data_IF_793457824136
#
_entry.id   IF_793457824136
#
_cell.length_a   1.000
_cell.length_b   1.000
_cell.length_c   1.000
_cell.angle_alpha   90.00
_cell.angle_beta   90.00
_cell.angle_gamma   90.00
#
_symmetry.space_group_name_H-M   'P 1'
#
loop_
_entity.id
_entity.type
_entity.pdbx_description
1 polymer ?
#
# COMPACT_ATOMS: atom_id res chain seq x y z
N UNK A 1 42.89 53.51 -29.08
CA UNK A 1 42.91 52.11 -28.99
C UNK A 1 41.84 51.45 -27.96
N UNK A 2 40.86 50.70 -28.68
CA UNK A 2 40.01 49.98 -28.32
C UNK A 2 40.17 49.33 -26.01
N UNK A 3 39.09 49.64 -25.83
CA UNK A 3 38.52 48.65 -24.82
C UNK A 3 36.64 48.91 -24.52
N UNK A 4 36.28 48.37 -25.51
CA UNK A 4 34.70 48.12 -24.81
C UNK A 4 34.89 46.81 -23.89
N UNK A 5 34.25 47.84 -22.79
CA UNK A 5 33.53 46.71 -21.74
C UNK A 5 32.17 46.54 -21.94
N UNK A 6 32.56 45.29 -22.74
CA UNK A 6 30.64 44.47 -22.43
C UNK A 6 30.47 44.11 -21.01
N UNK A 7 29.61 44.42 -20.45
CA UNK A 7 28.66 44.15 -19.38
C UNK A 7 28.10 42.99 -19.84
N UNK A 8 28.21 41.77 -19.49
CA UNK A 8 27.12 40.73 -19.83
C UNK A 8 26.34 40.99 -18.63
N UNK A 9 25.01 40.62 -18.44
CA UNK A 9 24.09 40.66 -17.17
C UNK A 9 23.25 39.34 -17.70
N UNK A 10 24.01 38.46 -16.71
CA UNK A 10 23.78 37.03 -15.90
C UNK A 10 22.41 36.76 -15.83
N UNK A 11 21.08 36.77 -16.65
CA UNK A 11 20.23 36.22 -16.82
C UNK A 11 19.62 34.92 -15.58
N UNK A 12 19.70 35.08 -13.94
CA UNK A 12 19.30 33.94 -13.27
C UNK A 12 18.29 33.74 -13.43
N UNK A 13 18.09 32.72 -14.31
CA UNK A 13 16.22 31.83 -14.26
C UNK A 13 15.99 31.20 -12.68
N UNK A 14 14.62 31.70 -11.99
CA UNK A 14 14.69 30.95 -10.81
C UNK A 14 14.08 29.79 -11.32
N UNK A 15 14.75 28.77 -10.64
CA UNK A 15 14.71 26.91 -11.00
C UNK A 15 13.12 27.20 -10.15
N UNK A 16 12.40 26.47 -10.97
CA UNK A 16 11.54 25.95 -10.60
C UNK A 16 11.32 24.51 -10.00
N UNK A 17 11.55 24.95 -8.53
CA UNK A 17 11.58 23.46 -7.72
C UNK A 17 10.01 22.89 -8.07
N UNK A 18 10.12 21.68 -8.70
CA UNK A 18 9.25 20.82 -9.01
C UNK A 18 9.28 19.99 -7.68
N UNK A 19 7.93 20.70 -6.51
CA UNK A 19 7.97 20.00 -5.92
C UNK A 19 7.73 17.98 -5.68
N UNK A 20 8.69 17.09 -5.41
CA UNK A 20 8.40 15.91 -5.57
C UNK A 20 7.25 15.02 -4.62
N UNK A 21 6.26 14.30 -5.80
CA UNK A 21 5.51 13.85 -5.92
C UNK A 21 5.62 13.17 -4.28
N UNK A 22 4.93 12.91 -3.47
CA UNK A 22 5.10 12.73 -1.86
C UNK A 22 4.18 11.02 -2.19
N UNK A 23 3.66 10.07 -3.15
CA UNK A 23 3.38 9.03 -3.54
C UNK A 23 3.97 9.02 -4.92
N UNK A 24 3.89 7.47 -5.19
CA UNK A 24 4.24 6.35 -6.67
C UNK A 24 3.01 5.56 -7.11
N UNK A 25 3.08 5.31 -8.19
CA UNK A 25 1.64 4.22 -8.36
C UNK A 25 3.01 3.04 -8.81
N UNK A 26 2.29 1.98 -7.75
CA UNK A 26 2.97 0.44 -8.01
C UNK A 26 1.94 -0.43 -8.71
N UNK A 27 1.66 -1.50 -8.91
CA UNK A 27 1.31 -2.84 -9.35
C UNK A 27 0.32 -3.11 -7.92
N UNK A 28 0.72 -2.73 -6.81
CA UNK A 28 0.11 -2.76 -5.33
C UNK A 28 -0.37 -1.47 -5.35
N UNK A 29 -0.91 -0.46 -6.26
CA UNK A 29 -1.39 0.58 -6.24
C UNK A 29 -0.53 1.79 -5.66
N UNK A 30 -1.18 2.95 -5.34
CA UNK A 30 -0.50 4.22 -5.15
C UNK A 30 0.13 4.16 -3.48
N UNK A 31 1.40 4.41 -3.40
CA UNK A 31 1.61 4.24 -2.19
C UNK A 31 2.35 5.84 -1.64
N UNK A 32 2.48 6.49 -0.53
CA UNK A 32 3.73 7.14 -0.23
C UNK A 32 4.85 7.14 -0.37
N UNK A 33 5.80 7.69 -0.27
CA UNK A 33 6.92 7.14 -0.66
C UNK A 33 7.88 8.51 -0.04
N UNK A 34 9.40 8.65 0.17
CA UNK A 34 9.95 9.28 0.97
C UNK A 34 10.59 10.35 -0.13
N UNK A 35 11.52 11.01 0.13
CA UNK A 35 11.76 12.54 -1.23
C UNK A 35 12.98 11.92 -1.95
N UNK A 36 13.35 10.38 -1.54
CA UNK A 36 13.96 9.69 -3.07
C UNK A 36 13.23 8.79 -3.51
N UNK A 37 12.05 9.11 -3.35
CA UNK A 37 10.81 7.65 -4.00
C UNK A 37 10.71 6.27 -3.37
N UNK A 38 11.52 6.68 -2.47
CA UNK A 38 11.21 4.97 -1.66
C UNK A 38 10.03 4.46 -1.13
N UNK A 39 9.65 3.67 -1.26
CA UNK A 39 8.24 3.33 -0.61
C UNK A 39 8.24 3.53 1.51
N UNK A 40 6.64 3.55 1.40
CA UNK A 40 7.18 3.99 2.69
C UNK A 40 5.94 2.35 3.51
N UNK A 41 6.08 2.06 4.03
CA UNK A 41 5.52 1.19 5.43
C UNK A 41 5.20 1.90 6.41
N UNK A 42 3.92 0.95 7.07
CA UNK A 42 3.47 0.92 8.02
C UNK A 42 3.97 -0.56 9.13
N UNK A 43 3.98 -0.39 10.78
CA UNK A 43 3.80 -1.75 11.00
C UNK A 43 2.37 -1.96 11.80
N UNK A 44 2.20 -3.26 11.51
CA UNK A 44 0.87 -4.04 12.30
C UNK A 44 0.69 -3.83 13.34
N UNK A 45 1.98 -4.27 14.02
CA UNK A 45 2.30 -4.60 15.43
C UNK A 45 2.25 -3.05 16.42
N UNK A 46 2.64 -2.02 16.09
CA UNK A 46 2.07 -0.52 16.22
C UNK A 46 1.10 -0.40 16.50
N UNK A 47 1.02 0.37 18.19
CA UNK A 47 -0.76 0.80 18.34
C UNK A 47 -0.38 2.58 17.66
N UNK A 48 -1.45 3.11 17.64
CA UNK A 48 -1.65 4.40 17.05
C UNK A 48 -1.22 5.27 17.99
N UNK A 49 -0.35 5.95 17.21
CA UNK A 49 0.62 7.14 17.76
C UNK A 49 1.89 6.61 18.53
N UNK A 50 2.19 5.14 18.60
CA UNK A 50 3.34 4.41 19.18
C UNK A 50 4.12 3.38 18.32
N UNK A 51 5.66 3.61 18.29
CA UNK A 51 6.20 2.46 17.71
C UNK A 51 7.31 1.21 18.63
N UNK A 52 6.55 0.35 18.05
CA UNK A 52 7.55 -0.48 19.17
C UNK A 52 8.56 -1.19 18.35
N UNK A 53 9.04 -0.56 17.12
CA UNK A 53 9.89 -1.38 15.85
C UNK A 53 11.24 -0.23 16.67
N UNK A 54 11.91 -1.01 17.36
CA UNK A 54 13.15 -0.51 18.31
C UNK A 54 14.90 -1.18 17.54
N UNK A 55 16.00 -0.88 18.07
CA UNK A 55 17.32 -1.34 17.83
C UNK A 55 17.50 -2.40 16.21
N UNK A 56 17.55 -3.35 16.54
CA UNK A 56 17.66 -4.20 15.19
C UNK A 56 16.28 -4.18 14.74
N UNK A 57 15.00 -3.93 14.94
CA UNK A 57 13.79 -3.56 14.35
C UNK A 57 14.33 -2.49 13.63
N UNK A 58 14.18 -1.34 13.81
CA UNK A 58 14.60 -0.41 13.37
C UNK A 58 15.86 -0.09 12.24
N UNK A 59 16.81 -1.00 12.78
CA UNK A 59 18.11 -1.42 11.46
C UNK A 59 17.30 -1.97 10.47
N UNK A 60 16.46 -2.78 10.01
CA UNK A 60 15.97 -3.14 9.09
C UNK A 60 14.74 -2.46 8.43
N UNK A 61 13.98 -1.68 9.34
CA UNK A 61 12.65 -0.81 9.12
C UNK A 61 13.31 0.22 9.06
N UNK A 62 13.71 1.53 8.59
CA UNK A 62 14.23 2.59 8.79
C UNK A 62 13.25 3.87 9.62
N UNK A 63 12.92 4.23 10.70
CA UNK A 63 12.07 4.67 10.61
C UNK A 63 12.29 6.14 9.78
N UNK A 64 10.98 6.75 9.14
CA UNK A 64 10.66 7.87 8.49
C UNK A 64 11.01 9.48 9.94
N UNK A 65 12.01 9.63 9.35
CA UNK A 65 12.81 10.86 10.32
C UNK A 65 12.12 12.05 10.38
N UNK A 66 11.65 12.86 10.66
CA UNK A 66 11.61 14.08 10.93
C UNK A 66 12.71 15.12 10.72
N UNK A 67 12.53 15.57 9.27
CA UNK A 67 13.66 16.33 8.94
C UNK A 67 13.26 17.91 8.03
N UNK A 68 13.99 18.85 7.44
CA UNK A 68 13.06 19.48 6.12
C UNK A 68 12.90 18.91 5.05
N UNK A 69 13.17 18.18 4.48
CA UNK A 69 12.58 17.46 3.38
C UNK A 69 11.86 16.60 3.58
N UNK A 70 11.32 15.62 4.76
CA UNK A 70 10.25 15.20 5.39
C UNK A 70 9.09 16.34 5.50
N UNK A 71 9.42 17.08 6.15
CA UNK A 71 8.55 18.59 6.32
C UNK A 71 7.59 18.99 4.80
N UNK A 72 9.09 19.47 4.08
CA UNK A 72 7.86 19.50 2.84
C UNK A 72 7.23 18.62 2.11
N UNK A 73 7.25 17.45 2.81
CA UNK A 73 6.55 16.61 1.66
C UNK A 73 4.72 16.52 2.57
N UNK A 74 5.26 16.63 3.95
CA UNK A 74 4.15 16.07 4.58
C UNK A 74 3.10 16.89 5.96
N UNK A 75 4.25 18.12 6.09
CA UNK A 75 4.05 18.94 7.20
C UNK A 75 2.34 19.63 6.71
N UNK A 76 2.32 20.15 5.44
CA UNK A 76 0.92 20.58 4.94
C UNK A 76 0.09 19.52 4.74
N UNK A 77 0.06 17.92 4.92
CA UNK A 77 -0.92 16.81 4.70
C UNK A 77 -1.87 16.80 5.06
N UNK A 78 -2.73 16.43 5.23
CA UNK A 78 -3.95 16.15 6.30
C UNK A 78 -3.62 14.36 6.48
N UNK A 79 -3.74 13.81 7.50
CA UNK A 79 -3.69 12.66 8.18
C UNK A 79 -2.00 12.40 9.00
N UNK A 80 -1.06 13.11 8.64
CA UNK A 80 -0.23 13.19 9.11
C UNK A 80 0.23 13.71 10.50
N UNK A 81 1.30 13.05 10.77
CA UNK A 81 1.35 13.85 12.39
C UNK A 81 2.98 12.88 12.96
N UNK A 82 3.54 13.86 13.45
CA UNK A 82 4.73 13.12 14.46
C UNK A 82 4.69 12.75 15.54
N UNK A 83 5.38 11.48 15.65
CA UNK A 83 5.22 11.04 17.25
C UNK A 83 6.62 10.64 17.40
N UNK A 84 6.72 10.84 19.11
CA UNK A 84 8.28 10.86 20.20
C UNK A 84 8.44 9.70 20.10
N UNK A 85 9.82 9.15 19.80
CA UNK A 85 9.88 7.48 19.74
C UNK A 85 10.52 7.39 21.50
N UNK A 86 11.18 6.18 22.04
CA UNK A 86 11.81 5.35 22.92
C UNK A 86 13.22 5.94 22.69
N UNK A 87 13.99 6.42 22.23
CA UNK A 87 15.45 7.05 21.82
C UNK A 87 15.01 8.44 21.79
N UNK A 88 14.24 9.65 21.91
CA UNK A 88 13.59 10.35 21.90
C UNK A 88 13.75 11.23 20.57
N UNK A 89 14.11 10.19 19.49
CA UNK A 89 13.92 11.20 18.15
C UNK A 89 12.21 10.94 17.51
N UNK A 90 11.99 11.71 16.83
CA UNK A 90 10.82 12.21 15.98
C UNK A 90 10.58 11.41 14.51
N UNK A 91 9.65 10.83 14.57
CA UNK A 91 9.03 10.08 13.06
C UNK A 91 7.96 10.23 12.47
N UNK A 92 7.59 10.46 11.72
CA UNK A 92 6.23 10.54 10.67
C UNK A 92 5.30 8.98 10.95
N UNK A 93 4.05 9.91 10.99
CA UNK A 93 2.85 9.19 11.22
C UNK A 93 2.20 9.61 9.77
N UNK A 94 1.03 8.64 9.61
CA UNK A 94 -0.27 8.71 8.69
C UNK A 94 -0.83 7.82 9.33
N UNK A 95 -2.26 8.65 9.68
CA UNK A 95 -3.96 8.40 10.29
C UNK A 95 -2.93 8.08 11.87
N UNK A 96 -1.85 8.19 12.27
CA UNK A 96 -1.60 7.57 13.69
C UNK A 96 -0.62 6.21 13.81
N UNK A 97 -0.60 5.49 12.05
CA UNK A 97 0.30 4.25 12.41
C UNK A 97 2.06 5.21 11.49
N UNK A 98 2.76 4.55 12.56
CA UNK A 98 4.27 5.20 12.50
C UNK A 98 5.12 4.43 10.94
N UNK A 99 5.48 5.74 10.61
CA UNK A 99 5.41 5.26 8.72
C UNK A 99 7.67 5.05 8.89
N UNK A 100 8.05 3.83 8.05
CA UNK A 100 8.97 2.86 7.94
C UNK A 100 9.54 3.15 6.46
N UNK A 101 10.61 2.78 6.40
CA UNK A 101 11.50 2.38 4.58
C UNK A 101 11.77 1.17 5.47
N UNK A 102 12.02 0.25 4.50
CA UNK A 102 12.58 -0.70 3.98
C UNK A 102 14.27 -0.89 3.63
N UNK A 103 14.94 -1.39 4.33
CA UNK A 103 16.76 -1.35 4.33
C UNK A 103 17.33 -1.84 2.77
N UNK A 104 16.15 -2.86 1.99
CA UNK A 104 16.49 -3.61 1.04
C UNK A 104 15.77 -2.63 -0.77
N UNK A 105 14.81 -1.75 -0.22
CA UNK A 105 14.12 -1.02 -1.26
C UNK A 105 15.61 0.23 -1.76
N UNK A 106 16.00 0.11 -2.85
CA UNK A 106 17.12 0.53 -3.38
C UNK A 106 17.00 1.26 -4.95
N UNK A 107 15.62 1.45 -5.12
CA UNK A 107 14.79 2.20 -6.17
C UNK A 107 13.49 2.82 -6.05
N UNK A 108 13.56 4.19 -6.48
CA UNK A 108 12.06 4.51 -6.32
C UNK A 108 10.95 3.51 -7.11
N UNK A 109 9.71 3.54 -5.98
CA UNK A 109 8.71 2.18 -6.10
C UNK A 109 8.97 1.02 -6.08
N UNK A 110 10.31 0.57 -5.30
CA UNK A 110 10.56 -0.63 -4.65
C UNK A 110 9.69 -1.11 -3.71
N UNK A 111 9.39 -2.32 -3.75
CA UNK A 111 8.27 -3.07 -2.82
C UNK A 111 8.79 -4.03 -2.22
N UNK A 112 9.98 -4.37 -1.88
CA UNK A 112 10.38 -5.59 -1.47
C UNK A 112 10.29 -5.88 -0.19
N UNK A 113 9.97 -4.86 0.53
CA UNK A 113 9.14 -5.09 2.19
C UNK A 113 7.91 -5.50 2.29
N UNK A 114 7.32 -5.59 0.87
CA UNK A 114 5.36 -5.63 0.69
C UNK A 114 5.26 -6.08 1.54
N UNK A 115 4.31 -6.40 2.85
CA UNK A 115 3.56 -7.98 3.37
C UNK A 115 4.48 -8.92 4.28
N UNK A 116 5.88 -8.34 4.34
CA UNK A 116 6.88 -9.30 4.71
C UNK A 116 5.91 -9.69 6.51
N UNK A 117 5.74 -11.21 5.96
CA UNK A 117 4.58 -12.12 7.51
C UNK A 117 3.32 -11.52 7.52
N UNK A 118 2.96 -10.52 6.77
CA UNK A 118 1.21 -10.19 6.82
C UNK A 118 1.56 -8.67 7.75
N UNK A 119 2.75 -8.20 8.15
CA UNK A 119 2.89 -7.30 9.70
C UNK A 119 3.19 -5.93 8.85
N UNK A 120 3.86 -5.96 8.00
CA UNK A 120 4.84 -5.00 7.10
C UNK A 120 3.68 -4.42 6.03
N UNK A 121 2.55 -3.74 5.97
CA UNK A 121 1.82 -3.22 4.90
C UNK A 121 2.24 -1.79 3.99
N UNK A 122 2.05 -1.85 3.06
CA UNK A 122 2.99 -0.44 1.81
C UNK A 122 1.62 0.43 2.82
N UNK A 123 2.10 1.61 2.85
CA UNK A 123 1.53 3.38 3.27
C UNK A 123 0.79 3.34 2.33
N UNK A 124 -0.40 3.18 1.88
CA UNK A 124 -1.20 3.37 0.95
C UNK A 124 -1.57 4.86 1.31
N UNK A 125 -1.68 5.49 -0.51
CA UNK A 125 -2.30 6.79 -0.09
C UNK A 125 -3.79 6.68 -0.76
N UNK A 126 -4.26 5.66 -1.27
CA UNK A 126 -5.63 5.48 -2.04
C UNK A 126 -6.72 4.59 -0.90
N UNK A 127 -7.87 4.39 -0.81
CA UNK A 127 -8.47 3.81 -0.08
C UNK A 127 -8.95 2.13 -0.23
N UNK A 128 -7.90 1.80 -0.96
CA UNK A 128 -8.25 -0.44 -1.25
C UNK A 128 -7.15 -0.60 0.12
N UNK A 129 -8.26 -1.66 1.33
CA UNK A 129 -8.28 -2.58 2.02
C UNK A 129 -7.50 -3.89 1.77
N UNK A 130 -7.01 -4.23 0.40
CA UNK A 130 -6.90 -5.06 0.29
C UNK A 130 -5.10 -5.29 0.23
N UNK A 131 -4.21 -6.54 1.16
CA UNK A 131 -3.21 -5.81 1.40
C UNK A 131 -2.37 -7.22 0.62
N UNK A 132 -0.73 -6.91 1.04
CA UNK A 132 -0.16 -7.96 0.48
C UNK A 132 0.31 -9.22 1.28
N UNK A 133 0.78 -10.12 1.22
CA UNK A 133 1.06 -11.29 2.43
C UNK A 133 2.53 -11.80 1.58
N UNK A 134 3.54 -11.54 2.35
CA UNK A 134 4.72 -12.46 1.73
C UNK A 134 5.03 -13.52 2.47
N UNK A 135 5.04 -14.77 2.43
CA UNK A 135 5.45 -15.77 2.99
C UNK A 135 7.27 -16.11 3.27
N UNK A 136 7.66 -15.02 2.75
CA UNK A 136 9.61 -15.55 1.77
C UNK A 136 9.58 -16.13 0.65
N UNK A 137 8.74 -16.84 0.26
CA UNK A 137 8.48 -17.60 -1.16
C UNK A 137 7.73 -16.83 -2.11
N UNK A 138 6.46 -16.16 -1.85
CA UNK A 138 5.47 -15.65 -2.71
C UNK A 138 4.94 -14.66 -2.03
N UNK A 139 4.25 -13.75 -2.30
CA UNK A 139 3.78 -12.45 -2.66
C UNK A 139 2.49 -12.67 -3.48
N UNK A 140 1.20 -12.59 -1.90
CA UNK A 140 -0.09 -12.79 -2.95
C UNK A 140 -1.13 -11.37 -1.83
N UNK A 141 -2.06 -11.40 -2.61
CA UNK A 141 -3.51 -10.93 -2.05
C UNK A 141 -4.06 -11.30 -1.10
N UNK A 142 -3.99 -10.41 0.15
CA UNK A 142 -5.19 -10.87 1.43
C UNK A 142 -6.03 -9.57 1.43
N UNK A 143 -7.13 -9.90 2.39
CA UNK A 143 -7.88 -8.85 3.21
C UNK A 143 -7.14 -8.28 4.41
N UNK A 144 -8.08 -7.13 4.83
CA UNK A 144 -6.87 -6.69 5.62
C UNK A 144 -6.96 -7.63 7.10
N UNK A 145 -7.87 -8.54 7.47
CA UNK A 145 -7.55 -9.29 8.22
C UNK A 145 -6.47 -10.49 8.02
N UNK A 146 -5.66 -10.69 6.56
CA UNK A 146 -4.57 -11.25 6.08
C UNK A 146 -4.68 -12.90 5.75
N UNK A 147 -6.26 -12.80 5.26
CA UNK A 147 -6.87 -13.95 4.72
C UNK A 147 -6.81 -13.86 2.83
N UNK A 148 -6.20 -15.13 2.68
CA UNK A 148 -5.49 -14.81 1.13
C UNK A 148 -6.94 -14.86 0.38
N UNK A 149 -6.62 -14.10 -0.57
CA UNK A 149 -7.48 -13.91 -1.84
C UNK A 149 -7.31 -14.06 -3.14
N UNK A 150 -8.55 -15.15 -3.91
CA UNK A 150 -8.47 -15.97 -5.43
C UNK A 150 -9.65 -15.39 -6.19
N UNK A 151 -9.65 -15.55 -7.52
CA UNK A 151 -10.25 -15.56 -8.37
C UNK A 151 -10.57 -17.02 -9.31
N UNK A 152 -11.92 -17.02 -9.35
CA UNK A 152 -12.74 -17.82 -9.79
C UNK A 152 -12.80 -18.16 -11.42
N UNK A 153 -12.41 -19.38 -12.27
CA UNK A 153 -12.11 -19.14 -13.55
C UNK A 153 -13.81 -18.57 -14.08
N UNK A 154 -14.65 -18.94 -13.76
CA UNK A 154 -15.70 -19.18 -14.19
C UNK A 154 -16.35 -17.52 -14.12
N UNK A 155 -15.74 -16.46 -13.89
CA UNK A 155 -16.38 -15.35 -13.27
C UNK A 155 -15.65 -14.51 -14.59
N UNK A 156 -16.35 -13.52 -14.80
CA UNK A 156 -15.81 -12.39 -16.02
C UNK A 156 -15.74 -11.35 -15.39
N UNK A 157 -14.77 -10.29 -15.94
CA UNK A 157 -14.54 -8.81 -15.53
C UNK A 157 -15.56 -8.08 -15.42
N UNK A 158 -15.37 -8.12 -14.00
CA UNK A 158 -16.63 -6.86 -13.08
C UNK A 158 -17.66 -7.79 -12.59
N UNK A 159 -17.91 -9.26 -12.98
CA UNK A 159 -19.27 -10.50 -13.10
C UNK A 159 -18.49 -11.42 -12.34
N UNK A 160 -19.24 -11.37 -11.04
CA UNK A 160 -19.23 -12.64 -10.23
C UNK A 160 -20.00 -13.32 -10.86
N UNK A 161 -20.07 -15.10 -10.98
CA UNK A 161 -20.93 -16.21 -11.33
C UNK A 161 -20.87 -17.29 -10.09
N UNK A 162 -20.55 -16.66 -9.10
CA UNK A 162 -20.49 -17.41 -7.30
C UNK A 162 -21.47 -16.26 -6.28
N UNK A 163 -22.84 -17.34 -6.04
CA UNK A 163 -23.81 -16.93 -5.35
C UNK A 163 -24.30 -18.66 -4.69
N UNK A 164 -25.17 -18.12 -3.74
CA UNK A 164 -25.68 -19.00 -2.95
C UNK A 164 -24.76 -20.48 -2.58
N UNK A 165 -24.60 -21.58 -2.31
CA UNK A 165 -23.39 -22.15 -2.23
C UNK A 165 -21.96 -21.62 -2.62
N UNK A 166 -22.30 -21.39 -3.75
CA UNK A 166 -20.63 -21.12 -4.11
C UNK A 166 -20.25 -19.99 -3.42
N UNK A 167 -20.80 -18.85 -3.20
CA UNK A 167 -20.73 -17.74 -1.55
C UNK A 167 -20.58 -18.22 -0.37
N UNK A 168 -21.28 -19.50 -0.06
CA UNK A 168 -21.20 -19.68 1.45
C UNK A 168 -19.37 -20.69 1.26
N UNK A 169 -18.99 -21.53 0.62
CA UNK A 169 -17.60 -21.69 0.80
C UNK A 169 -16.80 -20.87 0.32
N UNK A 170 -16.76 -19.98 -0.56
CA UNK A 170 -16.06 -18.70 -1.62
C UNK A 170 -16.31 -17.55 -1.09
N UNK A 171 -16.87 -16.65 0.26
CA UNK A 171 -17.30 -15.70 0.49
C UNK A 171 -16.30 -14.69 -0.44
N UNK A 172 -17.36 -13.66 -0.76
CA UNK A 172 -16.58 -12.60 -1.83
C UNK A 172 -16.23 -11.87 -0.54
N UNK A 173 -15.00 -11.07 -0.91
CA UNK A 173 -14.03 -10.19 -0.62
C UNK A 173 -15.02 -8.78 -0.90
N UNK A 174 -15.80 -8.54 -0.11
CA UNK A 174 -16.22 -7.11 0.22
C UNK A 174 -15.55 -5.67 0.66
N UNK A 175 -16.72 -4.73 0.27
CA UNK A 175 -15.97 -3.05 0.52
C UNK A 175 -17.05 -2.91 1.35
N UNK A 176 -16.29 -2.27 2.37
CA UNK A 176 -17.05 -1.12 3.16
C UNK A 176 -17.79 -0.35 2.30
N UNK A 177 -18.95 -0.14 2.55
CA UNK A 177 -19.77 0.41 1.85
C UNK A 177 -19.94 1.91 1.97
N UNK A 178 -19.50 1.97 3.78
CA UNK A 178 -19.99 3.57 4.25
C UNK A 178 -19.22 5.01 3.10
N UNK A 179 -18.41 4.68 2.52
CA UNK A 179 -17.96 5.52 1.70
C UNK A 179 -17.48 5.70 0.29
N UNK A 180 -18.60 4.74 -0.39
CA UNK A 180 -17.95 4.03 -1.91
C UNK A 180 -18.40 5.15 -2.69
N UNK A 181 -18.57 6.35 -3.05
CA UNK A 181 -18.59 7.30 -3.66
C UNK A 181 -17.32 8.40 -3.65
N UNK A 182 -16.67 8.30 -2.96
CA UNK A 182 -15.26 8.83 -2.22
C UNK A 182 -13.74 7.87 -2.42
N UNK A 183 -13.88 6.82 -2.59
CA UNK A 183 -12.62 5.50 -2.77
C UNK A 183 -11.70 6.15 -4.23
N UNK A 184 -10.73 6.48 -3.86
CA UNK A 184 -9.96 6.77 -4.75
C UNK A 184 -9.22 5.29 -5.01
N UNK A 185 -9.21 4.86 -5.71
CA UNK A 185 -8.60 3.36 -6.32
C UNK A 185 -7.66 3.21 -7.45
N UNK A 186 -6.69 2.83 -7.21
CA UNK A 186 -5.00 2.86 -7.95
C UNK A 186 -4.83 1.48 -8.41
N UNK A 187 -3.90 1.35 -9.22
CA UNK A 187 -3.25 0.15 -9.52
C UNK A 187 -4.14 -0.84 -10.42
N UNK A 188 -4.85 -1.67 -10.42
CA UNK A 188 -4.93 -3.10 -10.89
C UNK A 188 -6.51 -3.18 -9.87
N UNK A 189 -6.56 -2.46 -8.84
CA UNK A 189 -7.43 -3.08 -8.06
C UNK A 189 -8.46 -2.10 -8.53
N UNK A 190 -10.21 -2.39 -8.61
CA UNK A 190 -11.04 -2.31 -8.89
C UNK A 190 -12.52 -2.59 -7.50
N UNK A 191 -13.85 -2.68 -8.00
CA UNK A 191 -14.75 -2.90 -7.39
C UNK A 191 -15.80 -3.08 -8.44
N UNK A 192 -16.25 -4.45 -7.92
CA UNK A 192 -17.81 -4.46 -8.57
C UNK A 192 -19.32 -4.58 -7.66
N UNK A 193 -20.25 -3.98 -8.48
CA UNK A 193 -21.41 -4.10 -7.78
C UNK A 193 -22.35 -6.06 -7.64
N UNK A 194 -22.53 -6.24 -6.87
CA UNK A 194 -22.96 -7.87 -6.82
C UNK A 194 -24.73 -7.97 -6.83
N UNK A 195 -25.05 -8.91 -7.73
CA UNK A 195 -26.50 -9.07 -8.02
C UNK A 195 -27.30 -9.22 -6.61
N UNK A 196 -26.32 -9.27 -5.10
CA UNK A 196 -27.26 -9.60 -4.24
C UNK A 196 -26.96 -8.00 -3.60
N UNK A 197 -26.27 -6.76 -4.00
CA UNK A 197 -26.50 -5.31 -3.85
C UNK A 197 -25.00 -4.98 -2.86
N UNK A 198 -24.34 -6.24 -2.60
CA UNK A 198 -23.24 -5.60 -1.79
C UNK A 198 -21.90 -5.80 -3.05
N UNK A 199 -21.12 -4.71 -2.54
CA UNK A 199 -19.86 -4.33 -3.39
C UNK A 199 -18.60 -5.04 -3.24
N UNK A 200 -17.91 -5.43 -4.14
CA UNK A 200 -16.51 -6.82 -4.01
C UNK A 200 -15.41 -5.78 -4.63
N UNK A 201 -14.43 -5.94 -3.65
CA UNK A 201 -13.15 -5.78 -4.71
C UNK A 201 -12.86 -7.02 -5.64
N UNK A 202 -11.85 -5.68 -6.75
CA UNK A 202 -11.57 -7.09 -8.03
C UNK A 202 -10.02 -6.06 -7.74
N UNK A 203 -9.61 -7.57 -8.81
CA UNK A 203 -8.30 -6.81 -9.25
C UNK A 203 -8.08 -7.55 -10.30
N UNK A 204 -7.92 -6.89 -11.54
CA UNK A 204 -7.50 -7.02 -13.05
C UNK A 204 -8.81 -6.83 -13.60
N UNK A 205 -9.67 -6.48 -12.82
CA UNK A 205 -11.12 -6.80 -13.29
C UNK A 205 -11.83 -7.77 -12.80
N UNK A 206 -11.09 -8.92 -12.19
CA UNK A 206 -11.72 -10.47 -11.41
C UNK A 206 -11.96 -10.38 -10.10
N UNK A 207 -13.06 -10.78 -9.65
CA UNK A 207 -14.21 -10.29 -8.63
C UNK A 207 -13.00 -11.55 -7.45
N UNK A 208 -12.55 -10.85 -6.00
CA UNK A 208 -11.92 -11.40 -4.77
C UNK A 208 -12.67 -11.88 -4.42
N UNK A 209 -12.31 -13.60 -3.51
CA UNK A 209 -12.90 -14.19 -2.70
C UNK A 209 -11.99 -14.60 -1.57
N UNK A 210 -12.80 -14.97 -0.37
CA UNK A 210 -11.96 -15.47 0.28
C UNK A 210 -12.51 -17.05 0.56
N UNK A 211 -11.58 -17.97 1.03
CA UNK A 211 -11.58 -19.74 1.23
C UNK A 211 -12.32 -19.98 2.66
N UNK A 212 -13.41 -20.97 2.95
CA UNK A 212 -13.85 -20.94 3.94
C UNK A 212 -13.11 -21.94 5.05
N UNK A 213 -11.63 -22.42 4.14
CA UNK A 213 -11.21 -23.47 5.48
C UNK A 213 -9.63 -22.84 5.53
N UNK A 214 -9.68 -21.62 4.60
CA UNK A 214 -8.63 -20.70 5.22
C UNK A 214 -9.08 -20.20 6.84
N UNK A 215 -8.35 -20.79 7.84
CA UNK A 215 -8.67 -20.34 9.33
C UNK A 215 -7.91 -19.82 9.88
N UNK A 216 -6.68 -19.55 9.23
CA UNK A 216 -5.24 -18.68 9.98
C UNK A 216 -4.95 -17.52 8.67
N UNK A 217 -4.54 -16.80 9.20
CA UNK A 217 -3.74 -15.65 8.34
C UNK A 217 -2.55 -16.35 7.25
N UNK A 218 -2.55 -15.62 6.00
CA UNK A 218 -1.49 -16.65 5.03
C UNK A 218 -1.99 -18.30 4.69
N UNK A 219 -2.74 -18.65 5.15
CA UNK A 219 -3.08 -20.16 4.84
C UNK A 219 -3.73 -19.40 3.14
N UNK A 220 -3.03 -20.75 2.14
CA UNK A 220 -3.36 -20.74 0.81
C UNK A 220 -4.04 -21.88 0.15
N UNK A 221 -5.04 -22.60 1.41
CA UNK A 221 -5.83 -23.83 1.10
C UNK A 221 -6.67 -23.51 -0.09
N UNK A 222 -7.14 -22.66 -0.31
CA UNK A 222 -8.12 -22.66 -1.46
C UNK A 222 -7.44 -23.05 -2.95
N UNK A 223 -6.10 -22.37 -2.95
CA UNK A 223 -5.82 -22.42 -4.48
C UNK A 223 -5.55 -23.90 -5.02
N UNK A 224 -6.30 -23.81 -6.02
CA UNK A 224 -5.73 -24.78 -7.25
C UNK A 224 -7.30 -26.01 -6.82
N UNK A 225 -8.24 -25.42 -6.14
CA UNK A 225 -9.82 -26.09 -5.85
C UNK A 225 -10.42 -26.29 -6.53
N UNK A 226 -10.32 -27.23 -7.25
CA UNK A 226 -11.00 -28.13 -8.46
C UNK A 226 -10.30 -27.50 -9.83
N UNK A 227 -8.73 -27.13 -9.63
CA UNK A 227 -8.40 -26.11 -10.42
C UNK A 227 -9.04 -25.25 -11.28
N UNK A 228 -9.99 -24.44 -10.57
CA UNK A 228 -10.66 -23.16 -11.36
C UNK A 228 -10.64 -22.53 -10.05
N UNK A 229 -10.03 -22.60 -8.99
CA UNK A 229 -9.50 -21.15 -7.85
C UNK A 229 -8.07 -21.24 -7.55
N UNK A 230 -7.76 -19.87 -7.72
CA UNK A 230 -6.60 -19.05 -8.12
C UNK A 230 -5.90 -18.06 -6.75
N UNK A 231 -5.06 -18.63 -6.36
CA UNK A 231 -4.65 -17.42 -5.25
C UNK A 231 -4.06 -16.16 -6.46
N UNK A 232 -4.01 -14.78 -5.75
CA UNK A 232 -3.65 -13.41 -6.42
C UNK A 232 -2.52 -13.76 -6.37
N UNK A 233 -1.48 -13.84 -6.97
CA UNK A 233 0.02 -13.39 -6.69
C UNK A 233 0.08 -11.37 -7.04
N UNK A 234 1.11 -11.33 -6.58
CA UNK A 234 1.94 -10.12 -7.03
C UNK A 234 3.15 -10.08 -7.41
#
# INVERSE_FOLDING_TARGET
MYKHMLVGTLLVLPALAIAADNTVNTAAGEIFVDPNGHSLYTFSKDKKDRSICNGGCAAKWPPLPVNPATEMLYGSQSGFSVIRRDDGSEQWAYQGAPLYRWFKDMKAGDIEGAGIKGVWPLARADDVTVRLYNDDNRRYLVDDNNFTLYTFDNDEKGISNCYGDCAAYWPPALVDTQNMASLTLSGDFGVTERKDGNVQWTYKGMPLYRWIKDTAPGQTTGDGVKDIWHMVPL
#
